data_IF_930832552793
#
_entry.id   IF_930832552793
#
_cell.length_a   1.000
_cell.length_b   1.000
_cell.length_c   1.000
_cell.angle_alpha   90.00
_cell.angle_beta   90.00
_cell.angle_gamma   90.00
#
_symmetry.space_group_name_H-M   'P 1'
#
loop_
_entity.id
_entity.type
_entity.pdbx_description
1 polymer ?
#
# COMPACT_ATOMS: atom_id res chain seq x y z
N UNK A 1 7.41 25.85 28.13
CA UNK A 1 7.55 25.63 27.78
C UNK A 1 6.84 25.22 26.69
N UNK A 2 7.51 25.10 26.12
CA UNK A 2 7.09 24.29 25.69
C UNK A 2 6.92 23.69 25.07
N UNK A 3 7.27 23.35 24.56
CA UNK A 3 6.48 23.09 23.39
C UNK A 3 5.91 21.70 23.22
N UNK A 4 4.86 22.30 23.72
CA UNK A 4 3.39 21.69 23.90
C UNK A 4 3.14 21.63 22.92
N UNK A 5 3.02 21.93 21.55
CA UNK A 5 1.82 21.62 20.54
C UNK A 5 3.13 21.08 19.73
N UNK A 6 3.88 20.42 19.75
CA UNK A 6 5.12 19.76 18.65
C UNK A 6 4.17 18.67 18.58
N UNK A 7 4.30 18.36 17.25
CA UNK A 7 3.91 17.34 16.79
C UNK A 7 4.81 16.01 17.24
N UNK A 8 4.61 14.71 17.62
CA UNK A 8 4.82 13.45 18.07
C UNK A 8 6.04 12.91 16.77
N UNK A 9 7.27 12.77 17.26
CA UNK A 9 8.14 12.45 16.37
C UNK A 9 9.14 11.03 16.99
N UNK A 10 9.51 10.20 15.94
CA UNK A 10 9.92 9.50 16.26
C UNK A 10 11.45 9.65 16.97
N UNK A 11 11.57 8.80 18.05
CA UNK A 11 12.42 8.70 18.79
C UNK A 11 13.81 8.13 18.83
N UNK A 12 13.69 7.21 17.79
CA UNK A 12 14.78 6.37 17.32
C UNK A 12 15.01 5.91 16.19
N UNK A 13 15.77 5.88 15.27
CA UNK A 13 16.14 5.71 13.61
C UNK A 13 14.53 4.15 13.42
N UNK A 14 14.69 3.42 14.54
CA UNK A 14 13.84 2.34 14.34
C UNK A 14 12.85 2.47 14.07
N UNK A 15 12.02 3.33 14.44
CA UNK A 15 10.42 3.68 14.59
C UNK A 15 10.52 4.56 13.43
N UNK A 16 11.60 5.50 12.68
CA UNK A 16 11.09 6.26 11.98
C UNK A 16 11.29 5.70 10.70
N UNK A 17 11.61 4.47 10.72
CA UNK A 17 12.07 3.03 9.45
C UNK A 17 10.89 3.18 9.49
N UNK A 18 10.15 2.88 10.40
CA UNK A 18 8.71 1.38 10.19
C UNK A 18 7.62 2.48 10.41
N UNK A 19 8.05 4.03 10.42
CA UNK A 19 6.88 4.72 9.50
C UNK A 19 6.85 4.79 8.55
N UNK A 20 8.16 5.24 7.73
CA UNK A 20 8.15 4.86 6.43
C UNK A 20 7.75 4.11 5.88
N UNK A 21 8.19 2.55 6.46
CA UNK A 21 7.24 1.66 5.74
C UNK A 21 5.76 1.47 5.44
N UNK A 22 5.33 1.63 6.80
CA UNK A 22 3.77 2.14 7.33
C UNK A 22 3.29 2.93 5.97
N UNK A 23 3.89 3.55 5.90
CA UNK A 23 3.47 4.64 4.78
C UNK A 23 3.56 4.64 3.63
N UNK A 24 4.46 3.71 3.21
CA UNK A 24 4.89 3.24 1.86
C UNK A 24 3.67 2.14 1.59
N UNK A 25 3.27 1.00 2.75
CA UNK A 25 2.86 0.11 2.27
C UNK A 25 0.85 0.66 1.75
N UNK A 26 0.92 2.04 2.78
CA UNK A 26 -0.28 2.48 2.67
C UNK A 26 -0.61 3.27 1.23
N UNK A 27 0.26 3.75 0.59
CA UNK A 27 0.62 4.22 -1.11
C UNK A 27 -0.01 2.74 -1.81
N UNK A 28 0.81 1.66 -1.54
CA UNK A 28 0.79 0.81 -2.33
C UNK A 28 -1.19 0.34 -2.36
N UNK A 29 -1.27 0.05 -0.93
CA UNK A 29 -2.82 -0.11 -0.66
C UNK A 29 -3.99 0.31 -1.62
N UNK A 30 -3.71 1.84 -1.40
CA UNK A 30 -4.59 2.85 -2.37
C UNK A 30 -4.90 2.34 -3.44
N UNK A 31 -3.35 1.81 -4.62
CA UNK A 31 -3.03 1.62 -5.82
C UNK A 31 -4.04 0.53 -5.60
N UNK A 32 -4.17 -0.48 -4.98
CA UNK A 32 -4.35 -1.45 -4.85
C UNK A 32 -5.73 -2.03 -5.10
N UNK A 33 -6.46 -0.88 -4.43
CA UNK A 33 -8.12 0.04 -4.44
C UNK A 33 -8.43 0.26 -5.83
N UNK A 34 -7.47 1.04 -6.48
CA UNK A 34 -7.99 1.95 -7.44
C UNK A 34 -7.86 0.55 -8.38
N UNK A 35 -7.03 -0.33 -8.50
CA UNK A 35 -6.88 -1.98 -9.44
C UNK A 35 -7.86 -2.62 -9.45
N UNK A 36 -8.26 -2.76 -8.10
CA UNK A 36 -9.95 -3.67 -8.11
C UNK A 36 -10.76 -2.73 -8.62
N UNK A 37 -11.06 -1.62 -8.56
CA UNK A 37 -12.03 -0.92 -9.01
C UNK A 37 -12.10 -1.18 -10.68
N UNK A 38 -10.75 -1.18 -11.41
CA UNK A 38 -10.61 -1.33 -12.49
C UNK A 38 -11.04 -2.91 -12.98
N UNK A 39 -10.79 -3.41 -12.14
CA UNK A 39 -10.87 -4.97 -12.87
C UNK A 39 -12.38 -5.72 -12.38
N UNK A 40 -13.31 -4.65 -11.49
CA UNK A 40 -14.62 -4.97 -11.58
C UNK A 40 -15.34 -4.13 -12.61
N UNK A 41 -14.82 -3.14 -13.35
CA UNK A 41 -15.21 -2.51 -14.21
C UNK A 41 -15.26 -3.33 -15.55
N UNK A 42 -14.06 -3.63 -15.74
CA UNK A 42 -14.03 -5.04 -17.22
C UNK A 42 -14.66 -6.40 -16.52
N UNK A 43 -14.92 -6.78 -15.39
CA UNK A 43 -15.81 -7.43 -15.55
C UNK A 43 -17.60 -7.52 -15.40
N UNK A 44 -17.78 -6.28 -15.41
CA UNK A 44 -19.10 -5.45 -15.60
C UNK A 44 -18.97 -5.71 -16.92
N UNK A 45 -18.10 -5.08 -18.29
CA UNK A 45 -17.80 -5.19 -19.28
C UNK A 45 -18.05 -6.84 -19.72
N UNK A 46 -17.76 -7.18 -19.30
CA UNK A 46 -17.24 -8.71 -19.93
C UNK A 46 -16.23 -8.75 -20.69
N UNK A 47 -15.19 -8.04 -19.91
CA UNK A 47 -13.09 -7.62 -20.34
C UNK A 47 -12.73 -8.45 -19.71
N UNK A 48 -13.07 -10.34 -19.62
CA UNK A 48 -12.39 -11.16 -18.62
C UNK A 48 -10.78 -11.18 -19.15
N UNK A 49 -10.04 -10.70 -20.17
CA UNK A 49 -8.68 -11.11 -20.36
C UNK A 49 -8.03 -9.58 -19.63
N UNK A 50 -9.01 -8.47 -20.08
CA UNK A 50 -8.51 -7.62 -19.15
C UNK A 50 -8.19 -7.47 -17.59
N UNK A 51 -9.25 -8.22 -17.25
CA UNK A 51 -9.68 -8.18 -16.04
C UNK A 51 -8.50 -8.95 -15.22
N UNK A 52 -8.20 -10.35 -15.72
CA UNK A 52 -7.08 -11.20 -15.52
C UNK A 52 -5.71 -10.11 -15.57
N UNK A 53 -5.74 -9.56 -16.66
CA UNK A 53 -4.20 -8.36 -16.81
C UNK A 53 -4.10 -8.06 -15.42
N UNK A 54 -5.22 -7.38 -14.88
CA UNK A 54 -5.32 -6.61 -13.97
C UNK A 54 -4.79 -7.03 -12.28
N UNK A 55 -5.36 -8.14 -12.83
CA UNK A 55 -5.03 -9.49 -11.46
C UNK A 55 -3.43 -9.33 -11.42
N UNK A 56 -2.94 -9.65 -12.68
CA UNK A 56 -1.50 -10.00 -12.46
C UNK A 56 -0.77 -9.02 -11.55
N UNK A 57 -1.32 -7.72 -12.18
CA UNK A 57 -0.98 -6.27 -11.49
C UNK A 57 -0.97 -6.32 -9.95
N UNK A 58 -2.04 -6.89 -9.44
CA UNK A 58 -2.58 -6.95 -8.11
C UNK A 58 -1.83 -7.61 -7.51
N UNK A 59 -1.16 -8.71 -7.91
CA UNK A 59 -0.34 -10.02 -7.49
C UNK A 59 0.80 -9.18 -7.40
N UNK A 60 1.42 -8.72 -8.18
CA UNK A 60 2.38 -7.87 -7.89
C UNK A 60 3.00 -6.81 -6.75
N UNK A 61 1.58 -6.57 -6.83
CA UNK A 61 1.71 -5.27 -5.74
C UNK A 61 1.38 -5.74 -4.07
N UNK A 62 1.00 -6.48 -4.19
CA UNK A 62 0.66 -7.63 -3.02
C UNK A 62 1.82 -8.77 -2.86
N UNK A 63 2.72 -8.34 -3.35
CA UNK A 63 4.22 -9.12 -2.95
C UNK A 63 5.13 -7.97 -2.28
N UNK A 64 4.95 -6.99 -3.12
CA UNK A 64 5.28 -5.78 -2.87
C UNK A 64 5.12 -5.17 -1.58
N UNK A 65 3.86 -5.07 -0.65
CA UNK A 65 3.41 -4.87 0.57
C UNK A 65 4.02 -5.96 1.17
N UNK A 66 3.35 -6.82 0.78
CA UNK A 66 3.94 -7.73 1.88
C UNK A 66 5.72 -7.48 1.82
N UNK A 67 6.16 -7.88 1.15
CA UNK A 67 7.88 -7.75 1.19
C UNK A 67 8.16 -6.60 2.35
N UNK A 68 7.67 -5.46 2.25
CA UNK A 68 7.65 -4.16 3.21
C UNK A 68 7.50 -4.79 4.86
N UNK A 69 6.26 -5.36 4.47
CA UNK A 69 5.91 -5.14 6.29
C UNK A 69 6.52 -6.65 6.57
N UNK A 70 7.22 -7.62 5.62
CA UNK A 70 7.95 -8.66 6.98
C UNK A 70 9.14 -7.77 7.17
N UNK A 71 9.91 -6.81 7.05
CA UNK A 71 10.15 -6.32 7.62
C UNK A 71 10.33 -5.61 8.42
N UNK A 72 9.11 -5.17 8.79
CA UNK A 72 8.94 -4.55 10.21
C UNK A 72 8.68 -6.00 11.40
N UNK A 73 8.97 -7.32 11.32
CA UNK A 73 8.85 -8.32 12.02
C UNK A 73 10.01 -8.07 12.51
#
# INVERSE_FOLDING_TARGET
MKETNRQPQPRDPDEAVRMRVIERAMEINSKLLGRLASVADDLDEGAHLAALGGLDGLERQIETMRSLLLLLR
#
